data_IF_053648745751
#
_entry.id   IF_053648745751
#
_cell.length_a   1.000
_cell.length_b   1.000
_cell.length_c   1.000
_cell.angle_alpha   90.00
_cell.angle_beta   90.00
_cell.angle_gamma   90.00
#
_symmetry.space_group_name_H-M   'P 1'
#
loop_
_entity.id
_entity.type
_entity.pdbx_description
1 polymer ?
#
# COMPACT_ATOMS: atom_id res chain seq x y z
N UNK A 1 19.62 7.94 38.84
CA UNK A 1 20.26 6.58 37.63
C UNK A 1 19.53 6.04 37.13
N UNK A 2 19.42 6.02 35.53
CA UNK A 2 18.52 5.67 34.86
C UNK A 2 19.20 4.18 34.13
N UNK A 3 18.95 2.67 34.76
CA UNK A 3 19.25 2.02 34.37
C UNK A 3 18.39 1.27 33.26
N UNK A 4 19.12 0.43 32.24
CA UNK A 4 18.08 -0.26 31.02
C UNK A 4 18.73 -1.37 31.49
N UNK A 5 17.93 -2.47 30.66
CA UNK A 5 18.15 -3.85 31.17
C UNK A 5 18.06 -4.53 29.00
N UNK A 6 18.93 -5.00 28.86
CA UNK A 6 19.68 -4.81 27.26
C UNK A 6 19.51 -6.79 27.12
N UNK A 7 18.54 -7.30 26.60
CA UNK A 7 18.89 -8.57 25.72
C UNK A 7 18.94 -8.85 24.30
N UNK A 8 20.36 -9.74 24.13
CA UNK A 8 20.38 -9.36 22.32
C UNK A 8 20.51 -11.19 21.99
N UNK A 9 19.60 -11.91 20.94
CA UNK A 9 20.17 -13.35 20.86
C UNK A 9 21.33 -13.09 20.07
N UNK A 10 21.02 -12.30 18.72
CA UNK A 10 22.17 -11.63 17.51
C UNK A 10 23.46 -11.64 18.51
N UNK A 11 23.59 -11.39 19.26
CA UNK A 11 25.02 -10.41 19.86
C UNK A 11 25.30 -11.52 21.17
N UNK A 12 24.71 -12.55 21.55
CA UNK A 12 24.51 -13.51 22.73
C UNK A 12 24.62 -12.76 24.13
N UNK A 13 23.99 -11.64 24.23
CA UNK A 13 23.65 -10.62 25.67
C UNK A 13 22.37 -10.88 25.93
N UNK A 14 22.68 -11.96 27.33
CA UNK A 14 21.67 -12.43 28.11
C UNK A 14 21.31 -11.46 29.17
N UNK A 15 20.22 -10.47 29.42
CA UNK A 15 19.76 -9.70 30.29
C UNK A 15 20.82 -9.00 31.08
N UNK A 16 21.79 -8.09 30.55
CA UNK A 16 22.46 -7.15 30.96
C UNK A 16 22.23 -6.05 31.75
N UNK A 17 22.45 -5.36 32.29
CA UNK A 17 21.82 -4.37 33.25
C UNK A 17 23.25 -3.26 33.12
N UNK A 18 22.41 -2.16 32.45
CA UNK A 18 23.46 -1.07 31.85
C UNK A 18 23.14 0.40 32.60
N UNK A 19 24.03 1.34 32.61
CA UNK A 19 23.56 2.54 32.94
C UNK A 19 23.91 3.58 31.60
N UNK A 20 23.04 3.75 31.28
CA UNK A 20 22.75 4.94 29.61
C UNK A 20 23.14 6.42 29.94
N UNK A 21 23.62 7.07 31.31
CA UNK A 21 23.36 8.21 31.13
C UNK A 21 23.94 8.24 32.90
N UNK A 22 24.71 9.63 32.59
CA UNK A 22 25.44 10.31 33.68
C UNK A 22 26.93 9.71 33.99
N UNK A 23 27.88 10.31 34.68
CA UNK A 23 29.10 10.36 34.75
C UNK A 23 29.80 8.76 34.19
N UNK A 24 29.24 7.73 34.81
CA UNK A 24 29.45 6.34 34.86
C UNK A 24 28.96 5.93 33.44
N UNK A 25 28.83 6.64 32.89
CA UNK A 25 28.02 5.54 31.83
C UNK A 25 29.06 5.54 30.25
N UNK A 26 28.96 4.13 29.70
CA UNK A 26 30.04 3.93 28.62
C UNK A 26 29.37 4.88 27.57
N UNK A 27 30.33 5.38 27.13
CA UNK A 27 29.57 6.34 25.54
C UNK A 27 29.67 5.21 23.91
N UNK A 28 29.95 3.90 24.41
CA UNK A 28 29.44 3.09 23.41
C UNK A 28 27.64 2.90 24.33
N UNK A 29 27.83 2.46 25.16
CA UNK A 29 26.30 2.26 25.93
C UNK A 29 24.86 3.29 25.41
N UNK A 30 25.52 5.04 25.80
CA UNK A 30 25.15 5.64 25.54
C UNK A 30 24.32 5.82 24.36
N UNK A 31 25.55 5.29 23.15
CA UNK A 31 24.88 5.26 21.46
C UNK A 31 24.21 4.32 21.59
N UNK A 32 24.23 3.28 21.78
CA UNK A 32 23.05 2.10 22.19
C UNK A 32 22.28 2.31 22.47
N UNK A 33 21.42 2.84 23.92
CA UNK A 33 20.67 3.76 24.64
C UNK A 33 19.93 4.66 23.87
N UNK A 34 20.74 5.76 22.98
CA UNK A 34 19.89 7.04 22.15
C UNK A 34 19.16 6.07 20.61
N UNK A 35 20.38 4.86 20.28
CA UNK A 35 19.86 4.75 19.05
C UNK A 35 17.93 3.76 19.30
N UNK A 36 18.19 2.89 20.71
CA UNK A 36 16.77 2.37 21.37
C UNK A 36 15.54 3.35 21.55
N UNK A 37 15.95 4.39 21.96
CA UNK A 37 15.10 5.45 22.38
C UNK A 37 14.57 5.92 20.61
N UNK A 38 15.49 6.59 20.13
CA UNK A 38 14.75 6.90 18.60
C UNK A 38 14.25 5.75 17.78
N UNK A 39 14.33 4.94 17.79
CA UNK A 39 13.50 3.69 17.05
C UNK A 39 12.47 3.20 17.71
N UNK A 40 11.95 3.33 19.28
CA UNK A 40 11.00 3.41 19.84
C UNK A 40 9.98 4.81 19.47
N UNK A 41 10.67 5.91 19.46
CA UNK A 41 9.79 7.04 18.75
C UNK A 41 9.29 6.91 17.59
N UNK A 42 10.25 6.19 16.51
CA UNK A 42 10.14 6.12 15.28
C UNK A 42 8.96 4.48 14.87
N UNK A 43 9.03 3.54 15.66
CA UNK A 43 7.78 2.97 15.14
C UNK A 43 6.26 3.34 15.53
N UNK A 44 5.91 4.21 14.81
CA UNK A 44 4.55 4.51 14.57
C UNK A 44 3.56 3.24 14.74
N UNK A 45 3.14 3.73 16.01
CA UNK A 45 1.82 2.10 15.98
C UNK A 45 1.09 2.07 14.79
N UNK A 46 0.98 1.11 13.97
CA UNK A 46 0.12 0.69 13.12
C UNK A 46 -1.14 1.43 13.38
N UNK A 47 -1.04 2.40 12.33
CA UNK A 47 -2.47 3.17 11.96
C UNK A 47 -3.42 2.14 11.69
N UNK A 48 -4.59 2.17 13.08
CA UNK A 48 -5.61 1.75 12.83
C UNK A 48 -6.33 2.16 11.53
N UNK A 49 -6.62 1.30 10.78
CA UNK A 49 -7.16 2.03 9.54
C UNK A 49 -9.05 2.40 10.18
N UNK A 50 -9.38 3.27 9.72
CA UNK A 50 -10.91 3.22 9.72
C UNK A 50 -11.81 2.35 9.37
N UNK A 51 -12.73 1.67 9.95
CA UNK A 51 -13.42 0.36 9.38
C UNK A 51 -13.70 0.97 7.82
N UNK A 52 -14.30 1.60 7.66
CA UNK A 52 -14.56 2.52 6.52
C UNK A 52 -13.58 2.52 5.34
N UNK A 53 -12.37 2.55 5.49
CA UNK A 53 -11.44 2.75 4.15
C UNK A 53 -10.98 0.64 4.16
N UNK A 54 -11.10 0.15 4.92
CA UNK A 54 -10.87 -1.77 4.93
C UNK A 54 -11.20 -2.47 3.59
N UNK A 55 -12.44 -2.09 3.46
CA UNK A 55 -13.09 -2.34 1.91
C UNK A 55 -12.20 -2.04 0.86
N UNK A 56 -12.12 -1.04 0.67
CA UNK A 56 -11.28 -0.35 -0.40
C UNK A 56 -9.63 -1.00 -0.22
N UNK A 57 -8.94 -1.15 0.95
CA UNK A 57 -7.99 -1.71 1.38
C UNK A 57 -7.77 -3.52 1.37
N UNK A 58 -9.33 -3.80 1.12
CA UNK A 58 -9.19 -5.25 0.71
C UNK A 58 -8.71 -5.49 -0.68
N UNK A 59 -9.52 -4.56 -1.49
CA UNK A 59 -9.34 -4.25 -2.93
C UNK A 59 -8.12 -4.03 -3.60
N UNK A 60 -7.24 -3.14 -3.18
CA UNK A 60 -6.05 -2.79 -2.93
C UNK A 60 -4.83 -3.93 -2.72
N UNK A 61 -5.10 -5.44 -1.89
CA UNK A 61 -5.02 -6.72 -1.97
C UNK A 61 -4.83 -7.49 -3.34
N UNK A 62 -6.15 -7.36 -4.27
CA UNK A 62 -6.49 -8.10 -5.29
C UNK A 62 -6.12 -7.24 -6.58
N UNK A 63 -5.69 -6.07 -6.12
CA UNK A 63 -4.85 -5.41 -7.13
C UNK A 63 -3.61 -5.53 -7.21
N UNK A 64 -2.91 -5.95 -5.96
CA UNK A 64 -1.49 -6.01 -5.32
C UNK A 64 -1.22 -7.88 -5.86
N UNK A 65 -1.95 -8.39 -6.17
CA UNK A 65 -2.42 -9.70 -6.43
C UNK A 65 -2.21 -9.47 -7.98
N UNK A 66 -2.71 -9.16 -8.80
CA UNK A 66 -2.82 -8.79 -10.18
C UNK A 66 -1.51 -8.27 -10.72
N UNK A 67 -0.55 -7.60 -9.83
CA UNK A 67 0.69 -7.22 -10.00
C UNK A 67 1.40 -8.47 -9.74
N UNK A 68 1.26 -9.51 -8.72
CA UNK A 68 2.01 -10.18 -8.49
C UNK A 68 2.17 -11.42 -10.06
N UNK A 69 0.75 -11.59 -10.14
CA UNK A 69 0.76 -12.50 -11.29
C UNK A 69 1.30 -11.61 -12.80
N UNK A 70 0.92 -10.66 -13.19
CA UNK A 70 1.97 -10.19 -14.36
C UNK A 70 3.04 -10.22 -13.81
N UNK A 71 4.02 -9.93 -13.15
CA UNK A 71 5.23 -10.39 -12.77
C UNK A 71 5.58 -11.88 -13.17
N UNK A 72 4.36 -12.77 -12.37
CA UNK A 72 4.99 -13.38 -12.46
C UNK A 72 4.94 -14.80 -13.49
N UNK A 73 4.31 -14.27 -14.55
CA UNK A 73 3.82 -14.97 -15.89
C UNK A 73 4.85 -14.38 -16.54
N UNK A 74 5.36 -12.91 -16.63
CA UNK A 74 6.24 -12.50 -17.50
C UNK A 74 7.92 -13.12 -17.35
N UNK A 75 8.11 -13.41 -15.61
CA UNK A 75 9.28 -14.18 -15.42
C UNK A 75 9.53 -15.70 -15.92
N UNK A 76 7.86 -16.20 -16.18
CA UNK A 76 7.96 -17.82 -16.61
C UNK A 76 7.99 -18.06 -18.27
N UNK A 77 7.81 -16.28 -18.89
CA UNK A 77 8.16 -16.21 -20.52
C UNK A 77 6.14 -16.91 -20.89
N UNK A 78 5.31 -16.71 -20.19
CA UNK A 78 4.25 -16.71 -20.59
C UNK A 78 3.71 -15.60 -21.45
N UNK A 79 2.90 -15.62 -22.67
CA UNK A 79 2.77 -14.72 -23.69
C UNK A 79 2.07 -13.82 -23.13
N UNK A 80 2.47 -12.70 -23.33
CA UNK A 80 1.82 -11.32 -23.40
C UNK A 80 1.30 -11.09 -23.18
N UNK A 81 0.19 -11.66 -24.56
CA UNK A 81 -1.13 -11.35 -24.70
C UNK A 81 -2.55 -12.55 -23.58
N UNK A 82 -1.67 -13.47 -23.40
CA UNK A 82 -2.36 -14.28 -21.58
C UNK A 82 -2.18 -13.78 -21.18
N UNK A 83 -1.60 -12.92 -20.68
CA UNK A 83 -1.26 -11.94 -19.48
C UNK A 83 -2.11 -11.17 -19.49
N UNK A 84 -2.36 -10.19 -20.73
CA UNK A 84 -3.35 -9.10 -21.09
C UNK A 84 -4.98 -9.38 -20.84
N UNK A 85 -4.71 -10.68 -21.47
CA UNK A 85 -6.31 -11.22 -21.43
C UNK A 85 -7.09 -11.19 -19.91
N UNK A 86 -5.86 -11.69 -19.03
CA UNK A 86 -6.55 -11.33 -18.00
C UNK A 86 -6.66 -10.00 -16.81
N UNK A 87 -5.36 -9.09 -17.28
CA UNK A 87 -5.33 -8.09 -16.78
C UNK A 87 -6.23 -7.19 -16.95
N UNK A 88 -6.58 -7.28 -18.26
CA UNK A 88 -8.12 -6.52 -19.11
C UNK A 88 -9.47 -6.86 -18.26
N UNK A 89 -9.48 -8.39 -18.03
CA UNK A 89 -10.87 -8.34 -17.52
C UNK A 89 -10.38 -7.94 -15.81
N UNK A 90 -9.80 -7.96 -15.20
CA UNK A 90 -9.67 -7.52 -13.87
C UNK A 90 -9.50 -5.63 -13.87
N UNK A 91 -8.95 -5.06 -14.97
CA UNK A 91 -9.07 -3.96 -14.99
C UNK A 91 -10.15 -3.24 -15.14
N UNK A 92 -11.04 -3.98 -15.81
CA UNK A 92 -12.97 -3.47 -16.41
C UNK A 92 -13.69 -4.18 -15.39
N UNK A 93 -13.52 -5.10 -14.58
CA UNK A 93 -14.30 -5.98 -13.12
C UNK A 93 -14.12 -5.14 -12.24
N UNK A 94 -12.93 -4.71 -11.71
CA UNK A 94 -12.45 -4.58 -10.30
C UNK A 94 -12.04 -3.11 -10.37
N UNK A 95 -10.58 -2.81 -11.45
CA UNK A 95 -9.80 -1.51 -11.05
C UNK A 95 -10.40 -0.40 -11.20
N UNK A 96 -11.42 -0.15 -12.49
CA UNK A 96 -12.05 1.07 -13.26
C UNK A 96 -13.11 1.57 -12.20
N UNK A 97 -13.85 0.36 -11.20
CA UNK A 97 -14.93 0.46 -10.44
C UNK A 97 -14.66 0.94 -9.09
N UNK A 98 -13.30 0.66 -8.24
CA UNK A 98 -12.73 0.93 -7.50
C UNK A 98 -12.29 2.54 -7.94
N UNK A 99 -11.75 3.07 -8.67
CA UNK A 99 -11.06 4.19 -9.07
C UNK A 99 -12.48 5.35 -9.35
N UNK A 100 -12.99 4.72 -9.50
CA UNK A 100 -14.65 5.91 -9.68
C UNK A 100 -14.93 6.07 -8.23
N UNK A 101 -14.77 4.87 -7.33
CA UNK A 101 -15.52 5.13 -6.04
C UNK A 101 -14.24 6.09 -5.13
N UNK A 102 -13.36 5.72 -5.55
CA UNK A 102 -11.91 6.40 -4.69
C UNK A 102 -12.80 7.66 -5.34
N UNK A 103 -12.64 8.28 -6.59
CA UNK A 103 -12.95 9.80 -6.81
C UNK A 103 -13.85 10.23 -6.90
N UNK A 104 -15.23 9.73 -6.75
CA UNK A 104 -16.55 10.29 -6.18
C UNK A 104 -16.37 10.49 -4.67
N UNK A 105 -15.75 9.34 -3.70
CA UNK A 105 -15.95 9.52 -2.38
C UNK A 105 -15.29 9.97 -1.45
N UNK A 106 -14.04 9.05 -1.66
CA UNK A 106 -12.52 9.32 -0.86
C UNK A 106 -11.55 10.51 -1.38
N UNK A 107 -11.80 10.83 -2.45
CA UNK A 107 -10.74 11.79 -3.39
C UNK A 107 -11.27 13.19 -2.58
N UNK A 108 -12.61 13.62 -2.39
CA UNK A 108 -13.63 14.48 -2.01
C UNK A 108 -13.21 15.04 -1.02
N UNK A 109 -12.70 14.17 0.34
CA UNK A 109 -12.73 14.76 1.50
C UNK A 109 -11.34 15.76 1.72
N UNK A 110 -10.39 15.47 0.96
CA UNK A 110 -9.33 16.41 0.91
C UNK A 110 -9.29 17.92 -0.38
N UNK A 111 -9.73 17.27 -1.42
CA UNK A 111 -10.60 18.16 -2.46
C UNK A 111 -9.74 18.32 -3.00
N UNK A 112 -10.25 18.27 -4.62
CA UNK A 112 -9.27 18.26 -6.26
C UNK A 112 -8.22 18.89 -6.42
N UNK A 113 -8.37 19.85 -5.44
CA UNK A 113 -6.68 20.51 -5.80
C UNK A 113 -5.35 20.50 -4.87
N UNK A 114 -6.25 19.51 -3.99
CA UNK A 114 -4.96 18.93 -3.03
C UNK A 114 -4.20 17.98 -3.94
N UNK A 115 -2.79 18.52 -3.72
CA UNK A 115 -1.57 17.40 -4.18
C UNK A 115 -2.18 16.40 -4.89
N UNK A 116 -2.09 15.51 -3.51
CA UNK A 116 -2.31 14.47 -3.57
C UNK A 116 -3.38 13.28 -4.02
N UNK A 117 -4.65 14.19 -4.30
CA UNK A 117 -5.75 13.77 -4.99
C UNK A 117 -5.15 14.09 -6.54
N UNK A 118 -4.76 15.29 -6.85
CA UNK A 118 -4.05 15.45 -8.53
C UNK A 118 -2.98 14.69 -8.65
N UNK A 119 -2.16 14.01 -7.63
CA UNK A 119 -1.58 12.68 -7.88
C UNK A 119 -2.24 11.52 -7.98
N UNK A 120 -3.13 10.88 -7.33
CA UNK A 120 -3.77 9.50 -7.59
C UNK A 120 -4.70 9.63 -9.09
N UNK A 121 -5.57 10.51 -9.15
CA UNK A 121 -6.18 11.30 -10.44
C UNK A 121 -4.86 10.76 -11.54
N UNK A 122 -3.78 11.28 -11.60
CA UNK A 122 -3.37 11.51 -12.86
C UNK A 122 -2.16 10.14 -12.75
N UNK A 123 -2.31 8.94 -11.98
CA UNK A 123 -1.59 7.67 -11.81
C UNK A 123 -2.88 6.83 -12.24
N UNK A 124 -4.14 7.36 -12.20
CA UNK A 124 -5.41 6.79 -12.72
C UNK A 124 -5.52 7.04 -14.13
N UNK A 125 -5.64 7.98 -14.93
CA UNK A 125 -5.37 8.81 -16.00
C UNK A 125 -4.08 7.57 -16.63
N UNK A 126 -3.10 7.58 -15.89
CA UNK A 126 -1.94 7.23 -16.84
C UNK A 126 -1.87 5.12 -16.70
N UNK A 127 -2.62 4.70 -15.52
CA UNK A 127 -2.82 3.09 -15.91
C UNK A 127 -4.06 3.19 -16.90
N UNK A 128 -5.35 4.14 -16.76
CA UNK A 128 -6.29 3.73 -17.71
C UNK A 128 -5.70 3.64 -19.31
N UNK A 129 -4.58 4.89 -19.38
CA UNK A 129 -3.86 5.02 -20.76
C UNK A 129 -3.41 3.28 -20.89
N UNK A 130 -2.41 2.77 -19.92
CA UNK A 130 -1.35 1.75 -20.47
C UNK A 130 -2.31 0.50 -20.55
N UNK A 131 -3.38 0.73 -19.85
CA UNK A 131 -4.79 -0.94 -20.17
C UNK A 131 -5.11 -0.66 -21.77
N UNK A 132 -5.65 0.25 -21.86
CA UNK A 132 -6.33 0.77 -23.25
C UNK A 132 -5.54 1.61 -24.68
N UNK A 133 -4.42 1.63 -24.54
CA UNK A 133 -3.68 2.33 -25.85
C UNK A 133 -2.80 0.42 -26.33
N UNK A 134 -2.70 1.05 -27.74
CA UNK A 134 -1.34 0.01 -28.32
C UNK A 134 -0.54 0.30 -28.14
N UNK A 135 0.57 -1.01 -28.82
CA UNK A 135 1.87 -0.79 -28.04
C UNK A 135 2.68 -2.12 -28.19
N UNK A 136 3.70 -1.90 -27.25
CA UNK A 136 4.86 -3.49 -26.98
C UNK A 136 3.78 -4.08 -25.52
N UNK A 137 3.33 -5.13 -26.28
CA UNK A 137 2.83 -5.66 -24.20
C UNK A 137 3.34 -6.04 -23.52
N UNK A 138 4.58 -6.40 -23.62
CA UNK A 138 5.34 -6.62 -22.56
C UNK A 138 5.87 -5.73 -21.47
N UNK A 139 6.36 -4.90 -22.36
CA UNK A 139 6.92 -3.53 -21.66
C UNK A 139 5.75 -2.90 -21.31
N UNK A 140 4.06 -3.00 -21.57
CA UNK A 140 2.87 -2.32 -21.03
C UNK A 140 2.63 -3.06 -19.74
N UNK A 141 2.61 -3.96 -19.59
CA UNK A 141 2.01 -5.04 -18.77
C UNK A 141 3.45 -4.27 -17.22
N UNK A 142 4.85 -4.57 -17.25
CA UNK A 142 5.89 -3.85 -16.82
C UNK A 142 5.60 -3.28 -16.02
N UNK A 143 5.12 -1.63 -17.24
CA UNK A 143 4.69 -0.50 -16.34
C UNK A 143 2.98 -0.12 -15.74
N UNK A 144 2.22 -1.06 -16.18
CA UNK A 144 1.14 -1.60 -15.33
C UNK A 144 1.84 -2.08 -13.61
N UNK A 145 2.22 -3.22 -14.02
CA UNK A 145 2.61 -3.73 -12.33
C UNK A 145 3.41 -2.64 -11.71
N UNK A 146 4.49 -2.35 -12.16
CA UNK A 146 5.21 -0.95 -11.32
C UNK A 146 4.48 -0.16 -10.94
N UNK A 147 3.65 0.74 -11.41
CA UNK A 147 2.62 2.27 -11.75
C UNK A 147 1.75 1.74 -10.82
N UNK A 148 1.07 0.40 -10.95
CA UNK A 148 -0.25 0.33 -9.68
C UNK A 148 0.20 -0.03 -8.32
N UNK A 149 1.54 -0.89 -8.85
CA UNK A 149 2.18 -1.15 -6.92
C UNK A 149 2.28 0.22 -6.32
N UNK A 150 2.72 0.82 -6.86
CA UNK A 150 3.28 2.35 -6.39
C UNK A 150 2.14 3.02 -6.23
N UNK A 151 1.22 2.96 -6.58
CA UNK A 151 -0.40 3.93 -6.81
C UNK A 151 -0.74 3.31 -5.35
N UNK A 152 -1.18 1.97 -5.60
CA UNK A 152 -2.03 1.68 -3.87
C UNK A 152 -1.09 1.73 -2.87
N UNK A 153 0.79 1.50 -2.80
CA UNK A 153 1.42 1.87 -1.88
C UNK A 153 1.37 2.84 -1.39
N UNK A 154 1.74 4.43 -2.35
CA UNK A 154 1.38 5.79 -2.25
C UNK A 154 -0.58 5.74 -1.22
N UNK A 155 -1.31 5.27 -1.76
CA UNK A 155 -2.83 5.27 -1.34
C UNK A 155 -2.95 5.04 0.43
N UNK A 156 -2.35 3.61 0.43
CA UNK A 156 -2.61 3.01 1.27
C UNK A 156 -0.99 3.59 2.48
N UNK A 157 -0.11 4.10 1.93
CA UNK A 157 0.70 4.93 3.55
C UNK A 157 0.54 6.25 3.54
N UNK A 158 0.07 7.37 2.70
CA UNK A 158 -0.25 8.45 2.23
C UNK A 158 -1.14 8.90 2.51
N UNK A 159 -2.42 8.78 1.15
CA UNK A 159 -3.30 9.34 0.62
C UNK A 159 -4.52 9.32 1.93
N UNK A 160 -4.64 7.42 2.31
CA UNK A 160 -5.85 6.95 2.87
C UNK A 160 -5.44 7.87 4.64
N UNK A 161 -3.83 8.09 4.70
CA UNK A 161 -3.93 7.91 6.24
C UNK A 161 -3.95 9.68 6.60
N UNK A 162 -3.69 10.90 5.83
CA UNK A 162 -4.49 12.27 5.24
C UNK A 162 -6.04 12.21 5.32
N UNK A 163 -6.11 11.53 4.21
CA UNK A 163 -7.99 11.75 4.25
C UNK A 163 -8.61 11.18 5.41
N UNK A 164 -8.29 10.30 6.45
CA UNK A 164 -8.54 9.84 7.73
C UNK A 164 -8.60 11.49 8.87
N UNK A 165 -7.29 11.61 8.23
CA UNK A 165 -7.13 13.40 9.37
C UNK A 165 -8.80 14.20 9.28
N UNK A 166 -9.16 14.44 7.82
CA UNK A 166 -9.88 15.44 7.48
C UNK A 166 -11.52 15.00 7.25
N UNK A 167 -11.76 13.73 7.10
CA UNK A 167 -12.75 12.84 6.97
C UNK A 167 -13.95 13.25 7.84
N UNK A 168 -15.07 13.89 7.59
CA UNK A 168 -16.41 13.90 8.73
C UNK A 168 -17.28 12.75 8.84
N UNK A 169 -17.60 12.54 9.58
CA UNK A 169 -18.27 11.06 10.03
C UNK A 169 -19.22 11.00 9.24
N UNK A 170 -20.05 11.80 8.69
CA UNK A 170 -21.13 11.97 7.35
C UNK A 170 -20.08 11.75 6.11
N UNK A 171 -19.58 12.12 5.53
CA UNK A 171 -18.65 11.76 4.52
C UNK A 171 -17.80 10.01 4.47
N UNK A 172 -17.96 9.56 5.59
CA UNK A 172 -17.28 8.31 6.19
C UNK A 172 -18.30 7.51 6.12
N UNK A 173 -19.64 7.78 6.10
CA UNK A 173 -20.38 6.79 6.00
C UNK A 173 -21.29 6.79 4.81
N UNK A 174 -20.87 7.95 3.92
CA UNK A 174 -21.14 8.04 2.53
C UNK A 174 -20.72 6.70 1.59
N UNK A 175 -19.23 6.97 2.03
CA UNK A 175 -18.53 5.89 1.68
C UNK A 175 -18.50 4.29 1.62
N UNK A 176 -19.51 4.04 3.22
CA UNK A 176 -19.59 2.98 3.63
C UNK A 176 -21.13 2.09 2.80
N UNK A 177 -21.84 3.73 2.76
CA UNK A 177 -23.22 2.88 2.47
C UNK A 177 -22.87 2.65 0.53
N UNK A 178 -21.97 3.76 -0.39
CA UNK A 178 -21.69 3.59 -1.37
C UNK A 178 -21.34 2.28 -2.26
N UNK A 179 -19.98 2.12 -0.97
CA UNK A 179 -19.19 0.87 -1.14
C UNK A 179 -19.56 -0.25 -0.67
N UNK A 180 -20.22 -1.03 -2.04
CA UNK A 180 -20.53 -2.13 -1.70
C UNK A 180 -19.35 -3.11 -2.10
N UNK A 181 -19.01 -3.69 -0.89
CA UNK A 181 -18.26 -4.67 -1.00
C UNK A 181 -18.43 -5.86 -2.15
N UNK A 182 -18.18 -5.73 -3.71
CA UNK A 182 -18.57 -7.23 -3.79
C UNK A 182 -17.37 -8.09 -3.32
N UNK A 183 -18.24 -9.94 -3.26
CA UNK A 183 -17.32 -10.85 -2.63
C UNK A 183 -15.86 -11.27 -4.12
N UNK A 184 -14.97 -10.73 -3.87
CA UNK A 184 -13.98 -10.81 -5.06
C UNK A 184 -13.70 -12.57 -5.73
N UNK A 185 -14.29 -12.63 -6.66
CA UNK A 185 -14.25 -13.87 -7.73
C UNK A 185 -13.54 -13.90 -8.82
N UNK A 186 -12.51 -14.60 -8.41
CA UNK A 186 -11.03 -15.03 -8.91
C UNK A 186 -11.27 -15.16 -10.40
N UNK A 187 -10.70 -15.28 -11.46
CA UNK A 187 -10.94 -15.43 -13.03
C UNK A 187 -9.49 -16.61 -12.95
N UNK A 188 -10.06 -17.83 -13.16
CA UNK A 188 -9.79 -18.67 -12.93
C UNK A 188 -9.92 -19.92 -14.16
N UNK A 189 -10.04 -19.14 -15.38
CA UNK A 189 -10.76 -19.73 -16.59
C UNK A 189 -9.19 -20.18 -17.32
N UNK A 190 -7.82 -19.43 -17.20
CA UNK A 190 -6.78 -19.28 -17.94
C UNK A 190 -5.71 -18.99 -17.05
N UNK A 191 -5.46 -20.16 -16.01
CA UNK A 191 -4.43 -19.02 -14.73
C UNK A 191 -2.57 -19.83 -15.45
N UNK A 192 -2.44 -18.32 -16.01
CA UNK A 192 -0.91 -19.01 -16.51
C UNK A 192 -0.01 -18.66 -15.39
N UNK A 193 -0.58 -18.44 -13.74
CA UNK A 193 0.54 -17.69 -12.89
C UNK A 193 1.30 -19.39 -12.07
N UNK A 194 0.11 -20.12 -12.38
CA UNK A 194 0.94 -21.40 -11.50
C UNK A 194 2.17 -22.35 -12.17
#
# INVERSE_FOLDING_TARGET
MIVYAISSQKHSLKGIVVNGYGTYADPDIFKIVERLKQKSITKEKPIKRSEILKPLSREHHHALLLCWKIKNGLNKGVSPERIKKYADWFFKQHLLPHFDIEEKYVFIVLGDEHPMVKKAKGDHQHLIQLFTTDGNLEQKLQTIEETLQNHVRFEERTLFNEVQKYATESQLKDIETFHVEEKFEDNMADPFWV
#
